data_IF_923237708198
#
_entry.id   IF_923237708198
#
_cell.length_a   1.000
_cell.length_b   1.000
_cell.length_c   1.000
_cell.angle_alpha   90.00
_cell.angle_beta   90.00
_cell.angle_gamma   90.00
#
_symmetry.space_group_name_H-M   'P 1'
#
loop_
_entity.id
_entity.type
_entity.pdbx_description
1 polymer ?
#
# COMPACT_ATOMS: atom_id res chain seq x y z
N UNK A 1 10.00 5.28 6.63
CA UNK A 1 9.13 4.07 5.71
C UNK A 1 8.65 4.98 4.49
N UNK A 2 9.75 3.72 3.39
CA UNK A 2 9.50 3.64 1.92
C UNK A 2 8.59 3.84 1.76
N UNK A 3 7.71 5.01 0.54
CA UNK A 3 6.33 4.69 -0.10
C UNK A 3 6.43 4.41 -1.27
N UNK A 4 5.91 3.60 -2.16
CA UNK A 4 5.99 2.70 -3.11
C UNK A 4 4.74 3.29 -4.11
N UNK A 5 5.23 4.11 -4.87
CA UNK A 5 4.24 4.03 -6.26
C UNK A 5 2.91 3.11 -6.14
N UNK A 6 2.18 3.83 -7.17
CA UNK A 6 1.06 2.29 -7.57
C UNK A 6 1.70 1.87 -8.66
N UNK A 7 2.62 2.08 -9.55
CA UNK A 7 2.72 1.53 -10.46
C UNK A 7 4.16 0.30 -9.86
N UNK A 8 5.10 0.97 -9.21
CA UNK A 8 6.04 -0.36 -8.17
C UNK A 8 5.30 -1.04 -7.57
N UNK A 9 4.10 -0.69 -7.22
CA UNK A 9 3.47 -1.81 -6.16
C UNK A 9 2.81 -3.09 -7.06
N UNK A 10 1.84 -2.34 -8.22
CA UNK A 10 1.96 -2.96 -8.98
C UNK A 10 2.52 -4.06 -10.07
N UNK A 11 4.53 -3.82 -10.68
CA UNK A 11 4.77 -4.25 -10.85
C UNK A 11 6.01 -5.58 -9.71
N UNK A 12 5.77 -5.55 -8.18
CA UNK A 12 6.23 -5.85 -7.35
C UNK A 12 4.75 -7.08 -7.30
N UNK A 13 3.94 -7.03 -7.24
CA UNK A 13 2.70 -8.26 -7.07
C UNK A 13 2.39 -8.97 -8.04
N UNK A 14 2.77 -7.75 -9.57
CA UNK A 14 3.10 -8.86 -10.84
C UNK A 14 3.90 -10.29 -11.08
N UNK A 15 4.67 -9.67 -10.45
CA UNK A 15 6.15 -10.10 -10.26
C UNK A 15 5.59 -11.32 -9.39
N UNK A 16 5.42 -11.20 -8.41
CA UNK A 16 5.15 -12.29 -6.93
C UNK A 16 4.17 -12.83 -7.56
N UNK A 17 3.13 -12.45 -7.94
CA UNK A 17 2.03 -13.59 -8.87
C UNK A 17 2.58 -14.52 -9.41
N UNK A 18 3.53 -14.38 -10.33
CA UNK A 18 4.02 -15.00 -11.39
C UNK A 18 4.98 -15.77 -10.69
N UNK A 19 5.97 -15.47 -9.83
CA UNK A 19 7.15 -16.55 -9.77
C UNK A 19 6.78 -17.46 -8.32
N UNK A 20 5.63 -16.60 -7.21
CA UNK A 20 5.59 -16.89 -5.94
C UNK A 20 7.28 -16.25 -5.31
N UNK A 21 8.35 -15.91 -5.65
CA UNK A 21 9.50 -15.79 -5.01
C UNK A 21 9.58 -14.22 -5.10
N UNK A 22 9.96 -13.79 -3.47
CA UNK A 22 11.09 -12.99 -2.87
C UNK A 22 12.17 -12.42 -3.75
N UNK A 23 13.35 -13.50 -4.19
CA UNK A 23 14.45 -13.25 -4.58
C UNK A 23 14.30 -12.77 -6.09
N UNK A 24 13.19 -13.22 -6.48
CA UNK A 24 12.87 -12.78 -7.88
C UNK A 24 12.29 -11.29 -8.09
N UNK A 25 11.34 -11.29 -7.31
CA UNK A 25 10.35 -9.80 -7.20
C UNK A 25 11.97 -8.55 -6.80
N UNK A 26 12.88 -9.20 -5.86
CA UNK A 26 13.98 -8.26 -5.46
C UNK A 26 15.04 -7.97 -6.82
N UNK A 27 15.13 -8.59 -7.48
CA UNK A 27 15.90 -9.01 -8.31
C UNK A 27 15.13 -7.89 -10.10
N UNK A 28 14.22 -8.47 -10.02
CA UNK A 28 13.60 -7.53 -11.20
C UNK A 28 13.37 -5.88 -10.58
N UNK A 29 12.59 -5.85 -9.38
CA UNK A 29 12.92 -4.27 -9.01
C UNK A 29 14.23 -3.94 -9.43
N UNK A 30 14.94 -4.21 -8.91
CA UNK A 30 16.33 -3.41 -8.92
C UNK A 30 16.53 -3.39 -10.22
N UNK A 31 16.68 -4.66 -11.49
CA UNK A 31 17.12 -4.38 -12.87
C UNK A 31 15.93 -2.74 -13.32
N UNK A 32 14.64 -2.82 -13.24
CA UNK A 32 14.04 -2.33 -13.88
C UNK A 32 13.67 -1.17 -13.51
N UNK A 33 13.98 -0.53 -12.19
CA UNK A 33 13.93 0.75 -11.62
C UNK A 33 15.30 1.37 -11.45
N UNK A 34 16.13 0.55 -11.86
CA UNK A 34 17.48 1.19 -11.38
C UNK A 34 17.87 1.43 -10.31
N UNK A 35 17.27 0.61 -9.17
CA UNK A 35 17.53 1.19 -7.60
C UNK A 35 18.39 0.27 -7.02
N UNK A 36 19.33 0.78 -5.87
CA UNK A 36 20.08 -0.33 -4.69
C UNK A 36 19.17 -0.81 -3.77
N UNK A 37 18.17 0.09 -3.64
CA UNK A 37 16.98 -0.56 -2.73
C UNK A 37 15.71 -1.86 -3.19
N UNK A 38 15.44 -2.56 -2.54
CA UNK A 38 14.33 -3.58 -3.11
C UNK A 38 13.45 -3.55 -2.05
N UNK A 39 12.08 -3.97 -2.29
CA UNK A 39 11.47 -4.15 -0.99
C UNK A 39 12.23 -5.36 -0.35
N UNK A 40 11.13 -4.89 0.81
CA UNK A 40 11.64 -6.10 2.05
C UNK A 40 10.46 -6.97 1.47
N UNK A 41 10.89 -8.47 2.24
CA UNK A 41 9.97 -9.76 2.55
C UNK A 41 8.94 -9.05 2.90
N UNK A 42 8.80 -8.73 4.39
CA UNK A 42 7.54 -8.22 4.61
C UNK A 42 6.66 -7.13 3.97
N UNK A 43 7.42 -6.48 3.33
CA UNK A 43 6.71 -5.55 2.01
C UNK A 43 5.96 -6.23 1.05
N UNK A 44 6.40 -7.19 0.30
CA UNK A 44 6.25 -7.97 -0.70
C UNK A 44 4.94 -8.80 -0.25
N UNK A 45 5.38 -9.17 0.80
CA UNK A 45 3.90 -10.17 1.88
C UNK A 45 2.81 -9.60 1.72
N UNK A 46 3.43 -8.02 2.85
CA UNK A 46 1.89 -7.40 3.24
C UNK A 46 1.17 -6.85 1.81
N UNK A 47 1.95 -6.09 1.08
CA UNK A 47 1.30 -6.03 -0.57
C UNK A 47 0.30 -7.63 -1.08
N UNK A 48 1.01 -8.18 -0.98
CA UNK A 48 -0.23 -9.62 -1.66
C UNK A 48 -1.35 -9.68 -0.64
N UNK A 49 -0.91 -9.74 0.51
CA UNK A 49 -2.04 -10.12 1.28
C UNK A 49 -2.91 -8.83 1.46
N UNK A 50 -2.72 -7.43 1.25
CA UNK A 50 -3.85 -6.38 0.65
C UNK A 50 -4.47 -6.58 -0.29
N UNK A 51 -4.07 -7.71 -1.41
CA UNK A 51 -4.10 -7.47 -2.94
C UNK A 51 -5.69 -8.65 -2.70
N UNK A 52 -4.70 -9.60 -1.99
CA UNK A 52 -5.44 -10.79 -2.08
C UNK A 52 -7.02 -10.43 -1.28
N UNK A 53 -7.22 -9.85 -0.31
CA UNK A 53 -8.13 -9.67 0.45
C UNK A 53 -9.20 -8.27 -0.11
N UNK A 54 -8.72 -7.18 -0.46
CA UNK A 54 -9.28 -6.20 -1.27
C UNK A 54 -9.58 -6.10 -2.99
N UNK A 55 -8.90 -7.03 -3.75
CA UNK A 55 -7.95 -7.05 -4.71
C UNK A 55 -7.45 -5.34 -5.38
N UNK A 56 -7.51 -4.57 -4.29
CA UNK A 56 -6.70 -3.29 -5.24
C UNK A 56 -5.11 -2.72 -4.58
N UNK A 57 -4.66 -2.38 -5.13
CA UNK A 57 -2.99 -1.96 -4.83
C UNK A 57 -3.35 -0.45 -4.70
N UNK A 58 -4.16 0.47 -4.59
CA UNK A 58 -4.40 1.84 -3.97
C UNK A 58 -3.83 1.67 -2.61
N UNK A 59 -3.56 2.44 -2.01
CA UNK A 59 -3.77 2.99 -0.67
C UNK A 59 -4.64 3.22 0.15
N UNK A 60 -5.48 2.31 1.46
CA UNK A 60 -6.56 2.75 1.58
C UNK A 60 -6.71 4.28 2.09
N UNK A 61 -7.74 5.36 1.77
CA UNK A 61 -7.65 6.21 2.83
C UNK A 61 -7.23 6.12 4.31
N UNK A 62 -6.10 6.84 4.66
CA UNK A 62 -5.77 6.95 5.97
C UNK A 62 -6.71 7.36 6.54
N UNK A 63 -6.98 6.46 7.72
CA UNK A 63 -8.23 6.66 8.96
C UNK A 63 -7.61 8.14 9.41
N UNK A 64 -8.56 9.22 9.10
CA UNK A 64 -8.07 10.49 9.30
C UNK A 64 -8.92 10.80 11.19
N UNK A 65 -8.30 11.85 12.18
CA UNK A 65 -9.38 12.08 13.15
C UNK A 65 -10.66 12.28 12.47
N UNK A 66 -11.63 11.88 13.22
CA UNK A 66 -13.22 12.00 12.67
C UNK A 66 -13.66 13.23 13.00
N UNK A 67 -14.15 14.06 11.97
CA UNK A 67 -14.20 15.55 12.19
C UNK A 67 -15.69 15.54 12.99
N UNK A 68 -16.00 15.87 13.79
CA UNK A 68 -16.92 16.35 14.90
C UNK A 68 -17.79 17.14 13.26
N UNK A 69 -18.94 16.17 13.40
CA UNK A 69 -20.59 16.97 12.64
C UNK A 69 -20.61 18.42 13.53
N UNK A 70 -20.37 19.51 12.67
CA UNK A 70 -20.75 20.76 13.24
C UNK A 70 -22.34 21.00 12.66
N UNK A 71 -23.31 20.01 13.50
CA UNK A 71 -24.85 20.65 12.95
C UNK A 71 -25.35 21.47 14.08
N UNK A 72 -26.19 22.14 13.60
CA UNK A 72 -26.89 23.25 14.39
C UNK A 72 -27.40 22.31 15.86
N UNK A 73 -27.66 21.41 15.90
CA UNK A 73 -28.41 21.19 16.89
C UNK A 73 -26.87 20.22 18.08
N UNK A 74 -25.63 20.26 17.57
CA UNK A 74 -24.99 20.05 18.45
C UNK A 74 -24.09 21.82 18.70
N UNK A 75 -24.61 22.45 18.19
CA UNK A 75 -23.96 23.91 18.67
C UNK A 75 -25.04 24.32 20.24
N UNK A 76 -26.44 23.85 19.86
CA UNK A 76 -27.51 24.61 20.96
C UNK A 76 -26.99 23.72 21.99
N UNK A 77 -26.61 22.26 21.73
CA UNK A 77 -26.61 20.94 23.19
C UNK A 77 -24.83 21.80 23.61
N UNK A 78 -24.27 22.40 23.12
CA UNK A 78 -22.67 22.66 23.92
C UNK A 78 -22.79 24.33 24.58
N UNK A 79 -24.19 24.83 24.27
CA UNK A 79 -23.98 26.52 24.59
C UNK A 79 -24.68 26.45 25.83
#
# INVERSE_FOLDING_TARGET
>A
MIRYSKEERTRILQTYIRTMSITEVQRHYRIHLKTRISPSKNTIKSLYRKFADIGNVKDKPRSGRKKSIRTQDVIERVA
#
